data_IF_166877127768
#
_entry.id   IF_166877127768
#
_cell.length_a   1.000
_cell.length_b   1.000
_cell.length_c   1.000
_cell.angle_alpha   90.00
_cell.angle_beta   90.00
_cell.angle_gamma   90.00
#
_symmetry.space_group_name_H-M   'P 1'
#
loop_
_entity.id
_entity.type
_entity.pdbx_description
1 polymer ?
#
# COMPACT_ATOMS: atom_id res chain seq x y z
N UNK A 1 16.80 0.88 13.53
CA UNK A 1 17.29 0.87 15.16
C UNK A 1 16.44 0.21 16.07
N UNK A 2 14.95 0.19 16.39
CA UNK A 2 14.39 -0.05 17.53
C UNK A 2 14.47 -1.41 17.47
N UNK A 3 14.66 -2.28 16.63
CA UNK A 3 14.58 -3.76 16.90
C UNK A 3 16.51 -3.78 17.76
N UNK A 4 17.22 -3.06 16.73
CA UNK A 4 18.64 -3.15 17.44
C UNK A 4 18.78 -2.80 18.90
N UNK A 5 18.13 -1.87 19.28
CA UNK A 5 18.25 -1.52 20.72
C UNK A 5 17.53 -2.72 21.84
N UNK A 6 15.93 -3.14 20.96
CA UNK A 6 15.31 -3.91 21.57
C UNK A 6 16.53 -5.28 21.83
N UNK A 7 16.99 -5.77 21.12
CA UNK A 7 17.98 -6.93 21.33
C UNK A 7 19.22 -6.67 21.94
N UNK A 8 19.15 -5.21 21.96
CA UNK A 8 20.72 -5.28 22.68
C UNK A 8 21.88 -5.43 21.25
N UNK A 9 21.50 -5.46 20.50
CA UNK A 9 22.60 -5.65 19.27
C UNK A 9 22.98 -4.89 18.33
N UNK A 10 23.58 -4.06 18.95
CA UNK A 10 23.79 -2.65 17.78
C UNK A 10 24.55 -3.37 17.07
N UNK A 11 25.44 -4.28 16.40
CA UNK A 11 26.10 -4.94 15.47
C UNK A 11 25.10 -5.27 14.17
N UNK A 12 23.61 -5.71 15.11
CA UNK A 12 22.69 -6.27 13.35
C UNK A 12 22.98 -5.77 12.07
N UNK A 13 23.44 -6.38 11.47
CA UNK A 13 22.81 -5.01 9.76
C UNK A 13 21.55 -5.65 9.82
N UNK A 14 20.88 -4.95 8.70
CA UNK A 14 19.73 -5.09 7.49
C UNK A 14 20.01 -5.60 6.17
N UNK A 15 19.78 -6.53 5.54
CA UNK A 15 19.79 -6.32 4.23
C UNK A 15 18.51 -6.00 3.71
N UNK A 16 18.94 -5.59 3.07
CA UNK A 16 17.52 -4.82 1.83
C UNK A 16 17.58 -5.79 0.20
N UNK A 17 16.58 -6.04 0.76
CA UNK A 17 16.01 -7.12 -0.81
C UNK A 17 15.10 -6.62 -1.59
N UNK A 18 15.35 -6.11 -2.93
CA UNK A 18 13.80 -5.50 -3.68
C UNK A 18 13.12 -6.62 -4.01
N UNK A 19 11.75 -6.36 -3.87
CA UNK A 19 10.60 -7.77 -3.52
C UNK A 19 9.60 -6.62 -4.68
N UNK A 20 8.51 -7.70 -5.27
CA UNK A 20 7.58 -7.38 -6.15
C UNK A 20 6.49 -7.56 -5.42
N UNK A 21 5.40 -7.04 -5.91
CA UNK A 21 4.01 -7.77 -5.28
C UNK A 21 3.56 -9.35 -5.55
N UNK A 22 4.23 -9.84 -6.98
CA UNK A 22 3.87 -11.16 -6.86
C UNK A 22 5.07 -12.13 -6.67
N UNK A 23 6.80 -11.52 -6.25
CA UNK A 23 7.82 -12.31 -5.89
C UNK A 23 7.55 -12.75 -4.18
N UNK A 24 7.30 -11.25 -3.53
CA UNK A 24 7.73 -11.03 -2.09
C UNK A 24 7.03 -12.34 -1.15
N UNK A 25 5.78 -13.19 -1.56
CA UNK A 25 5.57 -14.37 -0.69
C UNK A 25 6.40 -15.45 -0.76
N UNK A 26 6.68 -15.75 -1.99
CA UNK A 26 7.19 -16.84 -2.63
C UNK A 26 8.48 -16.78 -1.80
N UNK A 27 9.37 -15.28 -1.87
CA UNK A 27 10.74 -15.02 -1.87
C UNK A 27 10.89 -15.55 -0.22
N UNK A 28 9.59 -15.12 0.47
CA UNK A 28 9.48 -15.14 2.11
C UNK A 28 9.48 -16.29 2.95
N UNK A 29 8.74 -17.28 2.32
CA UNK A 29 8.74 -18.73 2.16
C UNK A 29 9.71 -19.53 2.02
N UNK A 30 10.55 -19.77 0.85
CA UNK A 30 11.36 -19.83 0.17
C UNK A 30 13.17 -19.34 1.06
N UNK A 31 12.76 -18.46 2.15
CA UNK A 31 13.97 -17.72 3.28
C UNK A 31 14.37 -17.43 2.70
N UNK A 32 14.04 -16.65 1.54
CA UNK A 32 15.45 -15.56 0.43
C UNK A 32 15.01 -14.17 1.47
N UNK A 33 14.07 -13.88 2.37
CA UNK A 33 14.03 -12.69 2.63
C UNK A 33 13.25 -12.97 4.32
N UNK A 34 13.26 -12.23 5.53
CA UNK A 34 12.86 -13.16 6.61
C UNK A 34 11.52 -12.21 7.04
N UNK A 35 11.41 -10.78 7.03
CA UNK A 35 10.42 -9.48 6.94
C UNK A 35 10.29 -9.20 5.71
N UNK A 36 9.20 -8.68 5.66
CA UNK A 36 8.96 -8.15 4.45
C UNK A 36 7.75 -6.98 5.39
N UNK A 37 8.32 -5.64 5.12
CA UNK A 37 7.86 -4.42 5.82
C UNK A 37 7.49 -3.28 4.64
N UNK A 38 6.18 -3.23 3.80
CA UNK A 38 6.21 -2.41 2.60
C UNK A 38 4.80 -2.35 2.50
N UNK A 39 4.70 -2.46 0.82
CA UNK A 39 2.85 -2.33 0.99
C UNK A 39 2.25 -2.99 0.17
N UNK A 40 2.15 -4.45 1.80
CA UNK A 40 1.28 -5.38 1.85
C UNK A 40 0.41 -5.56 2.52
N UNK A 41 -0.82 -5.91 2.15
CA UNK A 41 -1.93 -5.74 2.53
C UNK A 41 -1.85 -6.88 3.73
N UNK A 42 -2.47 -6.71 4.80
CA UNK A 42 -2.73 -7.68 5.69
C UNK A 42 -4.47 -8.59 5.19
N UNK A 43 -4.69 -9.46 4.50
CA UNK A 43 -5.91 -9.99 4.21
C UNK A 43 -5.76 -11.38 4.85
N UNK A 44 -7.19 -12.18 5.11
CA UNK A 44 -8.05 -13.62 5.94
C UNK A 44 -7.16 -14.24 4.91
N UNK A 45 -7.14 -13.88 3.31
CA UNK A 45 -6.72 -15.22 2.37
C UNK A 45 -5.74 -15.34 2.58
N UNK A 46 -4.73 -14.27 2.88
CA UNK A 46 -2.87 -14.43 3.24
C UNK A 46 -2.27 -14.83 4.43
N UNK A 47 -3.25 -15.00 5.54
CA UNK A 47 -2.90 -15.67 6.80
C UNK A 47 -3.01 -17.12 6.47
N UNK A 48 -3.30 -17.82 5.39
CA UNK A 48 -3.23 -18.94 5.32
C UNK A 48 -1.89 -19.55 4.46
N UNK A 49 -0.93 -18.44 4.23
CA UNK A 49 0.41 -19.25 4.06
C UNK A 49 1.35 -17.97 4.81
N UNK A 50 0.99 -17.04 5.14
CA UNK A 50 2.17 -15.82 5.94
C UNK A 50 1.30 -15.70 7.38
N UNK A 51 2.12 -15.13 8.40
CA UNK A 51 1.95 -14.59 9.86
C UNK A 51 1.92 -12.57 9.45
N UNK A 52 1.55 -12.17 9.94
CA UNK A 52 1.34 -10.42 10.10
C UNK A 52 1.63 -9.96 11.22
N UNK A 53 2.43 -8.89 11.30
CA UNK A 53 2.50 -8.35 12.63
C UNK A 53 1.26 -6.80 12.39
N UNK A 54 1.42 -6.27 13.53
CA UNK A 54 0.18 -5.29 13.97
C UNK A 54 0.24 -4.56 13.05
N UNK A 55 -1.04 -3.93 12.47
CA UNK A 55 -1.31 -2.96 11.49
C UNK A 55 -0.49 -1.22 11.63
N UNK A 56 0.12 -0.70 10.35
CA UNK A 56 0.54 -0.06 10.60
C UNK A 56 0.03 1.37 9.48
N UNK A 57 -0.42 0.68 8.50
CA UNK A 57 -1.28 1.91 7.68
C UNK A 57 -2.43 1.40 7.56
N UNK A 58 -3.44 2.39 7.42
CA UNK A 58 -4.60 1.94 6.94
C UNK A 58 -5.16 3.04 5.31
N UNK A 59 -5.69 1.98 4.65
CA UNK A 59 -5.93 3.33 3.79
C UNK A 59 -6.98 2.74 2.68
N UNK A 60 -7.42 3.56 1.44
CA UNK A 60 -8.61 3.48 0.81
C UNK A 60 -8.15 3.09 -0.44
N UNK A 61 -8.54 1.84 -1.26
CA UNK A 61 -8.54 1.40 -2.56
C UNK A 61 -9.22 2.77 -3.41
N UNK A 62 -8.46 3.03 -4.22
CA UNK A 62 -9.19 4.07 -5.46
C UNK A 62 -8.27 4.13 -6.61
N UNK A 63 -8.93 5.57 -7.49
CA UNK A 63 -8.14 5.34 -8.52
C UNK A 63 -7.52 6.95 -8.68
N UNK A 64 -6.34 6.60 -9.81
CA UNK A 64 -5.72 8.03 -10.54
C UNK A 64 -6.08 8.04 -11.86
N UNK A 65 -6.65 9.11 -12.27
CA UNK A 65 -7.15 8.86 -13.66
C UNK A 65 -6.73 10.54 -14.45
N UNK A 66 -6.26 10.79 -15.96
CA UNK A 66 -6.27 12.07 -16.36
C UNK A 66 -6.78 13.45 -15.93
N UNK A 67 -7.14 14.34 -15.71
CA UNK A 67 -8.04 14.97 -14.87
C UNK A 67 -8.88 15.76 -16.32
N UNK A 68 -8.52 15.83 -17.64
CA UNK A 68 -8.94 16.10 -18.63
C UNK A 68 -10.18 14.91 -19.26
N UNK A 69 -9.71 13.73 -18.58
CA UNK A 69 -10.91 12.52 -18.70
C UNK A 69 -12.22 12.92 -18.50
N UNK A 70 -12.42 13.50 -17.35
CA UNK A 70 -14.02 13.65 -17.03
C UNK A 70 -14.20 12.56 -15.79
N UNK A 71 -13.59 11.49 -15.61
CA UNK A 71 -13.65 10.55 -15.17
C UNK A 71 -13.58 10.72 -13.75
N UNK A 72 -14.85 10.59 -12.82
CA UNK A 72 -15.29 10.74 -11.19
C UNK A 72 -15.19 9.50 -10.25
N UNK A 73 -15.46 8.83 -10.97
CA UNK A 73 -16.00 7.67 -10.11
C UNK A 73 -15.61 6.04 -10.78
N UNK A 74 -15.91 4.98 -10.83
CA UNK A 74 -15.97 3.76 -10.90
C UNK A 74 -16.91 3.33 -11.71
N UNK A 75 -17.99 3.39 -11.93
CA UNK A 75 -18.83 3.42 -13.10
C UNK A 75 -18.61 4.27 -14.12
N UNK A 76 -17.71 4.91 -13.74
CA UNK A 76 -18.08 6.09 -15.76
C UNK A 76 -16.51 5.38 -16.49
N UNK A 77 -15.96 4.56 -15.82
CA UNK A 77 -15.16 2.92 -16.52
C UNK A 77 -15.72 2.42 -17.28
N UNK A 78 -16.87 2.05 -17.22
CA UNK A 78 -17.72 1.09 -18.15
C UNK A 78 -16.92 0.52 -19.44
N UNK A 79 -16.81 -0.19 -20.17
CA UNK A 79 -16.46 -0.46 -21.23
C UNK A 79 -14.59 -0.02 -21.41
N UNK A 80 -14.14 0.60 -20.29
CA UNK A 80 -13.14 1.38 -20.63
C UNK A 80 -11.46 0.34 -20.26
N UNK A 81 -10.62 0.54 -20.72
CA UNK A 81 -9.21 -0.14 -20.22
C UNK A 81 -8.79 0.49 -19.09
N UNK A 82 -8.58 -0.09 -18.07
CA UNK A 82 -7.98 -0.09 -16.92
C UNK A 82 -6.74 -0.83 -16.36
N UNK A 83 -5.86 -0.44 -15.98
CA UNK A 83 -4.60 -0.98 -15.38
C UNK A 83 -4.51 -0.91 -13.66
N UNK A 84 -3.90 -2.25 -13.23
CA UNK A 84 -3.57 -2.37 -11.96
C UNK A 84 -2.59 -3.07 -11.80
N UNK A 85 -1.82 -3.28 -10.50
CA UNK A 85 -0.73 -4.19 -10.57
C UNK A 85 -0.81 -5.45 -10.22
N UNK A 86 -0.16 -6.18 -10.97
CA UNK A 86 -0.94 -7.63 -10.94
C UNK A 86 -0.37 -8.50 -9.07
N UNK A 87 -0.99 -9.48 -8.53
CA UNK A 87 -0.90 -9.96 -7.36
C UNK A 87 -1.01 -8.87 -6.23
N UNK A 88 -1.89 -7.82 -6.64
CA UNK A 88 -2.69 -7.51 -5.41
C UNK A 88 -3.66 -7.55 -4.92
N UNK A 89 -4.19 -7.22 -4.10
CA UNK A 89 -5.54 -6.69 -3.39
C UNK A 89 -6.65 -6.32 -4.10
N UNK A 90 -6.48 -5.03 -5.20
CA UNK A 90 -6.59 -4.30 -5.80
C UNK A 90 -6.83 -4.84 -6.59
N UNK A 91 -6.08 -5.75 -7.60
CA UNK A 91 -6.92 -6.61 -8.87
C UNK A 91 -7.97 -7.58 -8.50
N UNK A 92 -7.88 -7.99 -7.46
CA UNK A 92 -8.91 -9.03 -6.78
C UNK A 92 -10.48 -8.23 -6.36
N UNK A 93 -10.06 -6.69 -6.27
CA UNK A 93 -11.44 -5.97 -5.91
C UNK A 93 -11.63 -5.18 -7.17
N UNK A 94 -10.82 -4.89 -8.00
CA UNK A 94 -11.65 -4.69 -9.47
C UNK A 94 -11.88 -5.62 -10.07
N UNK A 95 -11.38 -6.53 -10.00
CA UNK A 95 -12.02 -7.82 -11.01
C UNK A 95 -13.61 -8.16 -10.47
N UNK A 96 -13.65 -8.56 -8.95
CA UNK A 96 -15.17 -8.01 -8.34
C UNK A 96 -15.66 -7.32 -8.65
N UNK A 97 -15.51 -5.98 -8.63
CA UNK A 97 -16.37 -5.18 -8.68
C UNK A 97 -16.98 -4.89 -10.24
N UNK A 98 -16.20 -5.20 -11.12
CA UNK A 98 -16.40 -5.65 -12.79
C UNK A 98 -17.56 -6.63 -13.44
N UNK A 99 -17.26 -7.75 -12.29
CA UNK A 99 -18.34 -8.69 -12.41
C UNK A 99 -19.41 -8.39 -11.55
N UNK A 100 -19.30 -7.92 -10.44
CA UNK A 100 -20.81 -7.16 -9.72
C UNK A 100 -21.64 -6.55 -10.13
N UNK A 101 -20.92 -5.36 -10.42
CA UNK A 101 -21.85 -4.42 -11.66
C UNK A 101 -21.47 -4.64 -13.22
N UNK A 102 -20.79 -5.85 -13.66
CA UNK A 102 -21.42 -5.63 -14.90
C UNK A 102 -20.62 -4.60 -15.89
N UNK A 103 -19.59 -3.88 -15.48
CA UNK A 103 -19.18 -3.19 -16.37
C UNK A 103 -18.25 -3.16 -17.10
N UNK A 104 -18.09 -4.13 -17.81
CA UNK A 104 -17.44 -4.94 -19.13
C UNK A 104 -15.84 -3.95 -19.22
N UNK A 105 -15.00 -3.96 -17.92
CA UNK A 105 -13.90 -3.20 -18.05
C UNK A 105 -12.90 -4.37 -18.63
N UNK A 106 -12.10 -3.54 -19.50
CA UNK A 106 -10.84 -4.47 -20.06
C UNK A 106 -9.45 -3.96 -18.97
N UNK A 107 -9.57 -4.93 -18.18
CA UNK A 107 -8.44 -5.38 -17.34
C UNK A 107 -7.11 -5.71 -17.68
N UNK A 108 -6.14 -4.85 -17.53
CA UNK A 108 -4.23 -5.00 -17.52
C UNK A 108 -3.64 -5.21 -16.18
N UNK A 109 -2.99 -6.33 -15.96
CA UNK A 109 -2.04 -6.24 -14.68
C UNK A 109 -0.94 -5.88 -14.98
N UNK A 110 -0.56 -4.82 -14.61
CA UNK A 110 0.97 -4.68 -15.00
C UNK A 110 2.07 -5.30 -13.78
N UNK A 111 3.25 -5.59 -14.36
CA UNK A 111 4.24 -6.05 -13.18
C UNK A 111 4.44 -5.38 -11.71
N UNK A 112 4.67 -4.02 -12.09
CA UNK A 112 4.58 -3.05 -11.08
C UNK A 112 4.06 -1.87 -10.98
N UNK A 113 3.66 -1.02 -10.13
CA UNK A 113 3.08 0.03 -9.89
C UNK A 113 3.54 1.33 -10.94
N UNK A 114 4.88 1.41 -11.50
CA UNK A 114 5.83 2.33 -12.27
C UNK A 114 4.99 1.97 -13.97
N UNK A 115 4.98 0.95 -14.17
CA UNK A 115 4.51 0.17 -15.36
C UNK A 115 3.10 0.20 -15.36
N UNK A 116 2.39 0.33 -14.29
CA UNK A 116 0.88 0.56 -14.29
C UNK A 116 0.90 2.03 -14.70
N UNK A 117 1.28 3.11 -13.85
CA UNK A 117 1.37 4.72 -13.52
C UNK A 117 1.73 4.89 -15.57
N UNK A 118 2.96 4.64 -15.73
CA UNK A 118 3.17 4.84 -17.07
C UNK A 118 1.71 4.52 -18.47
N UNK A 119 1.52 3.03 -17.95
CA UNK A 119 0.23 2.80 -19.07
C UNK A 119 -0.98 4.06 -19.01
N UNK A 120 -1.52 4.27 -17.78
CA UNK A 120 -1.86 5.94 -17.61
C UNK A 120 -1.45 7.06 -18.19
N UNK A 121 -0.19 6.92 -18.12
CA UNK A 121 0.25 8.59 -18.82
C UNK A 121 0.33 8.20 -20.49
N UNK A 122 0.45 7.13 -20.78
CA UNK A 122 0.67 6.58 -21.86
C UNK A 122 -0.34 6.78 -22.54
N UNK A 123 -1.56 6.27 -22.04
CA UNK A 123 -3.14 6.62 -22.29
C UNK A 123 -3.38 5.29 -22.89
N UNK A 124 -2.72 4.23 -22.62
CA UNK A 124 -2.93 2.63 -23.30
C UNK A 124 -4.24 2.24 -21.46
N UNK A 125 -4.36 3.51 -20.52
CA UNK A 125 -5.07 2.78 -19.77
C UNK A 125 -6.32 4.47 -19.53
N UNK A 126 -7.40 4.52 -18.75
CA UNK A 126 -7.80 5.28 -18.50
C UNK A 126 -7.95 5.39 -17.38
N UNK A 127 -7.39 4.77 -16.49
CA UNK A 127 -7.13 4.73 -15.02
C UNK A 127 -6.33 4.03 -14.46
N UNK A 128 -5.69 3.76 -13.40
CA UNK A 128 -5.40 3.27 -12.77
C UNK A 128 -5.42 2.97 -11.05
N UNK A 129 -5.97 1.71 -11.17
CA UNK A 129 -6.55 1.48 -9.72
C UNK A 129 -5.50 0.95 -8.69
N UNK A 130 -5.18 1.45 -7.48
CA UNK A 130 -4.63 1.43 -6.16
C UNK A 130 -4.62 1.54 -5.23
N UNK A 131 -3.57 1.01 -4.07
CA UNK A 131 -3.92 1.88 -2.60
C UNK A 131 -3.82 3.61 -2.57
N UNK A 132 -4.64 4.55 -2.42
CA UNK A 132 -4.75 5.56 -2.69
C UNK A 132 -3.14 6.40 -1.72
N UNK A 133 -2.28 5.86 -1.03
CA UNK A 133 -0.95 6.71 -0.78
C UNK A 133 0.23 6.37 -2.06
N UNK A 134 -0.15 5.24 -2.96
CA UNK A 134 0.96 4.62 -3.53
C UNK A 134 0.08 5.74 -4.54
N UNK A 135 -1.00 6.34 -5.07
CA UNK A 135 -1.16 6.81 -6.27
C UNK A 135 -0.92 8.58 -5.91
N UNK A 136 -0.85 8.63 -4.83
CA UNK A 136 -1.11 10.35 -4.46
C UNK A 136 0.65 10.71 -4.60
N UNK A 137 1.33 9.09 -4.25
CA UNK A 137 2.92 9.33 -4.64
C UNK A 137 3.50 9.65 -5.62
N UNK A 138 2.64 8.89 -6.66
CA UNK A 138 3.10 8.44 -7.98
C UNK A 138 2.61 9.99 -8.73
N UNK A 139 1.00 10.46 -8.25
CA UNK A 139 0.81 11.95 -8.59
C UNK A 139 1.84 13.29 -8.39
N UNK A 140 2.22 12.73 -7.00
CA UNK A 140 3.04 13.89 -6.72
C UNK A 140 4.63 14.20 -7.16
N UNK A 141 4.70 13.30 -7.40
CA UNK A 141 6.30 13.06 -8.18
C UNK A 141 6.30 12.80 -9.35
N UNK A 142 5.31 12.73 -10.28
CA UNK A 142 5.01 13.31 -11.83
C UNK A 142 5.24 15.32 -12.29
N UNK A 143 6.28 14.95 -12.94
CA UNK A 143 6.38 16.56 -13.40
C UNK A 143 5.89 17.60 -13.64
N UNK A 144 4.36 17.03 -13.92
CA UNK A 144 2.77 17.57 -13.97
C UNK A 144 1.56 16.80 -12.91
N UNK A 145 2.02 17.15 -12.04
CA UNK A 145 0.93 16.57 -10.90
C UNK A 145 -0.75 16.68 -11.04
N UNK A 146 -0.46 18.04 -11.33
CA UNK A 146 -1.75 19.04 -12.24
C UNK A 146 -2.44 18.43 -13.33
N UNK A 147 -1.83 17.31 -14.03
CA UNK A 147 -2.42 16.70 -15.07
C UNK A 147 -3.79 14.92 -14.81
N UNK A 148 -3.28 15.05 -13.13
CA UNK A 148 -4.01 13.53 -12.84
C UNK A 148 -4.81 14.35 -11.62
N UNK A 149 -5.66 13.33 -11.47
CA UNK A 149 -6.48 13.58 -9.97
C UNK A 149 -6.58 11.97 -9.68
N UNK A 150 -6.96 12.08 -7.86
CA UNK A 150 -7.26 10.77 -7.41
C UNK A 150 -8.34 11.08 -7.32
N UNK A 151 -9.47 9.47 -7.27
CA UNK A 151 -11.01 10.19 -7.36
C UNK A 151 -11.82 8.59 -7.30
N UNK A 152 -12.72 8.47 -7.30
CA UNK A 152 -13.47 7.54 -6.84
C UNK A 152 -14.35 7.29 -5.67
N UNK A 153 -15.30 6.80 -5.56
CA UNK A 153 -15.59 6.15 -3.88
C UNK A 153 -14.78 5.51 -3.68
N UNK A 154 -14.26 5.06 -2.68
CA UNK A 154 -13.10 3.93 -2.45
C UNK A 154 -13.79 2.58 -2.90
N UNK A 155 -13.27 1.62 -3.04
CA UNK A 155 -13.56 0.35 -3.75
C UNK A 155 -13.79 -0.69 -2.49
N UNK A 156 -12.82 -0.20 -1.16
CA UNK A 156 -12.59 -0.75 -0.07
C UNK A 156 -11.45 -0.33 0.73
N UNK A 157 -11.25 -0.52 2.22
CA UNK A 157 -10.28 -0.02 3.24
C UNK A 157 -9.51 -1.41 3.25
N UNK A 158 -8.58 -0.93 3.34
CA UNK A 158 -7.42 -2.24 3.68
C UNK A 158 -6.35 -1.76 4.64
N UNK A 159 -5.34 -2.29 4.99
CA UNK A 159 -4.04 -2.10 5.66
C UNK A 159 -3.16 -2.57 5.75
N UNK A 160 -2.11 -2.07 5.91
CA UNK A 160 -0.66 -2.94 5.67
C UNK A 160 0.09 -3.19 6.77
N UNK A 161 0.46 -4.76 6.79
CA UNK A 161 1.15 -5.34 7.66
C UNK A 161 2.62 -5.37 7.42
N UNK A 162 3.40 -5.78 8.32
CA UNK A 162 4.36 -6.62 8.00
C UNK A 162 4.36 -8.16 8.01
N UNK A 163 4.66 -8.40 6.99
CA UNK A 163 5.06 -9.93 6.99
C UNK A 163 6.18 -10.82 7.39
N UNK A 164 5.75 -12.24 7.83
CA UNK A 164 6.63 -12.86 7.80
C UNK A 164 6.50 -14.31 8.01
N UNK A 165 7.29 -15.68 8.17
CA UNK A 165 6.63 -16.62 8.22
C UNK A 165 6.43 -16.97 9.49
N UNK A 166 5.51 -17.95 9.27
CA UNK A 166 4.04 -18.42 10.55
C UNK A 166 5.27 -19.55 11.16
N UNK A 167 4.40 -19.54 12.31
CA UNK A 167 5.70 -20.00 13.55
C UNK A 167 6.44 -19.47 14.07
N UNK A 168 7.13 -18.35 13.26
CA UNK A 168 8.40 -17.27 14.59
C UNK A 168 7.58 -16.08 15.18
N UNK A 169 6.99 -17.05 16.54
CA UNK A 169 6.68 -16.07 17.43
C UNK A 169 7.47 -15.08 18.16
N UNK A 170 8.56 -15.50 18.35
CA UNK A 170 9.90 -14.39 18.48
C UNK A 170 9.63 -12.84 17.81
N UNK A 171 9.91 -13.44 16.31
CA UNK A 171 10.36 -12.31 15.59
C UNK A 171 8.49 -11.23 15.62
N UNK A 172 7.77 -12.31 15.32
CA UNK A 172 6.34 -11.05 15.58
C UNK A 172 6.23 -10.45 16.91
N UNK A 173 6.47 -11.20 18.30
CA UNK A 173 6.69 -10.47 19.17
C UNK A 173 7.28 -9.10 19.14
N UNK A 174 8.27 -8.92 18.84
CA UNK A 174 9.82 -8.42 18.50
C UNK A 174 9.21 -7.06 17.91
N UNK A 175 8.84 -7.60 16.52
CA UNK A 175 8.02 -6.56 15.42
C UNK A 175 7.12 -5.69 15.74
N UNK A 176 5.88 -6.08 16.49
CA UNK A 176 4.73 -5.90 17.16
C UNK A 176 4.89 -5.20 18.11
N UNK A 177 5.79 -5.22 18.94
CA UNK A 177 6.44 -4.63 19.99
C UNK A 177 6.83 -3.15 19.68
N UNK A 178 7.53 -3.01 18.68
CA UNK A 178 8.27 -2.00 17.83
C UNK A 178 7.34 -1.29 17.43
N UNK A 179 6.22 -1.46 16.50
CA UNK A 179 5.32 -0.96 16.13
C UNK A 179 4.20 -0.40 17.10
N UNK A 180 3.34 -1.12 18.06
CA UNK A 180 2.84 -0.62 18.97
C UNK A 180 3.53 0.50 19.69
N UNK A 181 5.02 0.67 20.24
CA UNK A 181 5.42 1.33 20.34
C UNK A 181 5.29 2.95 19.92
N UNK A 182 5.84 2.58 18.84
CA UNK A 182 6.12 3.55 17.61
C UNK A 182 4.65 4.65 17.85
N UNK A 183 3.65 3.61 17.18
CA UNK A 183 2.31 4.00 17.47
C UNK A 183 1.57 4.99 18.68
N UNK A 184 1.47 4.31 20.14
CA UNK A 184 1.14 4.59 20.86
C UNK A 184 2.29 5.86 21.21
N UNK A 185 3.28 5.87 21.25
CA UNK A 185 4.28 7.17 21.41
C UNK A 185 4.16 8.40 20.81
N UNK A 186 3.16 8.66 19.79
CA UNK A 186 3.15 9.71 18.92
C UNK A 186 4.24 9.64 17.78
N UNK A 187 5.48 8.68 17.66
CA UNK A 187 6.38 8.45 16.83
C UNK A 187 5.68 8.62 15.48
N UNK A 188 5.00 7.58 15.13
CA UNK A 188 4.12 7.10 14.17
C UNK A 188 3.53 8.65 12.92
N UNK A 189 3.00 8.82 14.34
CA UNK A 189 2.22 10.02 13.58
C UNK A 189 3.59 11.34 13.30
N UNK A 190 4.40 11.25 13.64
CA UNK A 190 5.47 12.23 13.55
C UNK A 190 6.05 11.79 11.98
N UNK A 191 6.48 10.69 12.14
CA UNK A 191 7.14 10.23 10.85
C UNK A 191 5.50 10.15 9.64
N UNK A 192 4.62 10.31 9.93
CA UNK A 192 3.48 10.42 8.67
C UNK A 192 3.26 11.81 8.49
N UNK A 193 3.59 13.06 9.18
CA UNK A 193 3.71 14.68 8.87
C UNK A 193 4.59 14.65 8.41
N UNK A 194 6.13 13.78 8.69
CA UNK A 194 7.39 14.15 7.96
C UNK A 194 7.13 13.97 6.50
N UNK A 195 6.19 12.87 5.97
CA UNK A 195 6.34 11.81 4.85
C UNK A 195 5.51 12.13 3.86
N UNK A 196 4.78 12.30 4.90
CA UNK A 196 2.78 12.54 4.05
C UNK A 196 2.19 14.02 4.19
N UNK A 197 2.43 14.82 4.54
CA UNK A 197 2.18 16.64 4.88
C UNK A 197 3.20 17.54 4.75
N UNK A 198 4.62 17.26 4.82
CA UNK A 198 5.63 18.00 5.13
C UNK A 198 6.55 17.71 2.98
N UNK A 199 7.26 18.84 3.10
CA UNK A 199 8.13 18.65 1.90
C UNK A 199 9.17 17.77 2.16
N UNK A 200 9.33 16.54 1.47
CA UNK A 200 9.93 15.92 1.60
C UNK A 200 11.41 15.87 0.74
N UNK A 201 12.61 15.73 1.60
CA UNK A 201 14.22 16.04 0.96
C UNK A 201 14.44 14.74 0.03
N UNK A 202 15.59 15.19 -1.25
CA UNK A 202 16.24 16.04 -1.28
C UNK A 202 14.73 16.88 -2.18
N UNK A 203 14.24 16.66 -2.90
CA UNK A 203 13.20 17.62 -3.85
C UNK A 203 12.18 18.17 -3.73
N UNK A 204 11.70 18.46 -2.06
CA UNK A 204 10.44 19.33 -1.56
C UNK A 204 9.09 18.78 -1.86
N UNK A 205 9.25 17.09 -2.28
CA UNK A 205 7.67 16.69 -3.20
C UNK A 205 6.53 16.84 -1.61
N UNK A 206 5.53 17.46 -1.90
CA UNK A 206 4.78 17.06 -0.16
C UNK A 206 3.61 16.54 -0.99
N UNK A 207 3.18 15.08 -0.55
CA UNK A 207 1.88 14.33 -1.15
C UNK A 207 0.87 14.82 -0.98
N UNK A 208 1.27 16.11 0.25
CA UNK A 208 -1.09 16.77 0.73
C UNK A 208 -1.65 15.34 1.28
N UNK A 209 -1.28 14.60 1.73
CA UNK A 209 -1.92 13.14 1.94
C UNK A 209 -1.86 13.27 3.78
N UNK A 210 -3.26 14.21 4.31
CA UNK A 210 -3.58 13.87 5.73
C UNK A 210 -3.43 12.95 6.30
N UNK A 211 -3.34 12.99 7.58
CA UNK A 211 -3.62 11.61 8.54
C UNK A 211 -5.13 11.66 9.10
N UNK A 212 -5.59 10.60 8.91
CA UNK A 212 -6.98 10.09 8.41
C UNK A 212 -7.60 9.42 9.85
N UNK A 213 -8.88 9.53 10.09
CA UNK A 213 -8.95 9.57 11.48
C UNK A 213 -9.07 7.99 11.80
N UNK A 214 -8.97 7.08 10.92
CA UNK A 214 -8.72 5.70 10.63
C UNK A 214 -7.17 5.36 11.30
N UNK A 215 -6.77 6.07 10.65
CA UNK A 215 -4.88 5.93 10.93
C UNK A 215 -5.06 6.43 12.48
N UNK A 216 -5.47 7.61 13.29
CA UNK A 216 -5.43 8.07 13.96
C UNK A 216 -6.09 6.87 15.37
N UNK A 217 -7.26 6.76 14.85
CA UNK A 217 -7.86 5.29 15.39
C UNK A 217 -6.81 3.71 15.66
N UNK A 218 -5.82 3.83 14.68
CA UNK A 218 -5.37 2.47 14.69
C UNK A 218 -4.29 2.95 15.48
N UNK A 219 -3.52 3.95 15.41
CA UNK A 219 -1.90 4.49 16.26
C UNK A 219 -2.78 4.54 17.78
N UNK A 220 -4.00 4.87 18.19
CA UNK A 220 -4.20 4.80 19.20
C UNK A 220 -4.59 3.18 19.82
N UNK A 221 -5.08 2.58 18.88
CA UNK A 221 -5.48 1.09 19.41
C UNK A 221 -4.68 -0.15 18.55
N UNK A 222 -3.30 0.16 18.66
CA UNK A 222 -2.38 -1.33 17.89
C UNK A 222 -3.14 -2.30 17.77
N UNK A 223 -3.49 -3.06 16.59
CA UNK A 223 -3.95 -4.11 16.29
C UNK A 223 -3.18 -4.93 15.00
N UNK A 224 -3.44 -6.46 15.04
CA UNK A 224 -3.45 -7.33 13.84
C UNK A 224 -4.61 -8.06 13.17
N UNK A 225 -5.22 -6.58 13.24
CA UNK A 225 -6.70 -7.31 11.86
C UNK A 225 -6.98 -7.21 10.58
N UNK A 226 -7.12 -8.00 10.00
CA UNK A 226 -7.44 -8.07 8.60
C UNK A 226 -8.56 -7.09 8.24
N UNK A 227 -8.49 -6.42 7.26
CA UNK A 227 -9.84 -6.00 6.90
C UNK A 227 -10.36 -6.47 5.37
N UNK A 228 -11.33 -7.11 5.40
CA UNK A 228 -11.62 -7.57 4.16
C UNK A 228 -12.82 -7.48 3.46
#
# INVERSE_FOLDING_TARGET
DEIRKTLGMPQLRVHEVTVTSSNRTPMLLNNQIDLECGSTTHTVERENAVAFSNSFFQYAVRMIVRKSSGISDFTDLAGKTVVTTASTSDERLLRRLNADRHLNLRITAARDHAEAFAALKEERAVAFVMDEPIVYGFKSTDPRPGDFVVTGTPLGYEVYACMFRKGDEPLRKLVNGVISRGQTSGDAERLYKQWFTQPIPPHGINLNFPLSEQNRALFAHPNDRALD
#
